data_IF_770088480871
#
_entry.id   IF_770088480871
#
_cell.length_a   1.000
_cell.length_b   1.000
_cell.length_c   1.000
_cell.angle_alpha   90.00
_cell.angle_beta   90.00
_cell.angle_gamma   90.00
#
_symmetry.space_group_name_H-M   'P 1'
#
loop_
_entity.id
_entity.type
_entity.pdbx_description
1 polymer ?
#
# COMPACT_ATOMS: atom_id res chain seq x y z
N UNK A 1 23.99 3.66 -31.41
CA UNK A 1 22.63 4.82 -30.27
C UNK A 1 22.93 5.81 -29.40
N UNK A 2 22.35 6.65 -29.62
CA UNK A 2 22.85 8.27 -29.33
C UNK A 2 22.43 8.21 -27.46
N UNK A 3 23.68 8.31 -26.85
CA UNK A 3 23.87 8.02 -25.43
C UNK A 3 23.89 10.01 -25.13
N UNK A 4 23.22 10.24 -24.13
CA UNK A 4 22.87 11.45 -23.09
C UNK A 4 24.48 11.63 -22.61
N UNK A 5 24.99 13.06 -22.71
CA UNK A 5 25.91 13.09 -22.10
C UNK A 5 26.26 14.59 -21.01
N UNK A 6 26.47 15.03 -20.32
CA UNK A 6 26.32 15.63 -19.38
C UNK A 6 28.18 16.67 -19.71
N UNK A 7 28.25 17.91 -19.88
CA UNK A 7 29.27 18.38 -20.75
C UNK A 7 29.48 19.96 -19.44
N UNK A 8 30.45 20.03 -19.44
CA UNK A 8 31.00 21.55 -18.85
C UNK A 8 31.70 22.11 -19.81
N UNK A 9 31.49 23.49 -19.92
CA UNK A 9 32.89 24.31 -21.01
C UNK A 9 32.41 25.27 -20.74
N UNK A 10 33.72 26.62 -20.92
CA UNK A 10 34.21 27.49 -20.98
C UNK A 10 33.60 28.37 -22.09
N UNK A 11 32.96 29.26 -22.00
CA UNK A 11 32.97 29.90 -23.17
C UNK A 11 34.18 31.11 -23.30
N UNK A 12 33.84 32.03 -24.31
CA UNK A 12 35.03 32.83 -24.59
C UNK A 12 35.50 33.94 -23.82
N UNK A 13 34.21 34.41 -22.67
CA UNK A 13 33.92 35.45 -21.50
C UNK A 13 34.66 35.00 -20.32
N UNK A 14 35.26 33.42 -20.63
CA UNK A 14 35.24 32.78 -18.89
C UNK A 14 34.53 32.50 -18.19
N UNK A 15 33.26 31.82 -19.08
CA UNK A 15 31.99 31.68 -17.93
C UNK A 15 31.81 29.97 -18.21
N UNK A 16 31.62 29.71 -17.35
CA UNK A 16 31.76 27.91 -17.15
C UNK A 16 30.25 28.08 -17.63
N UNK A 17 29.25 27.02 -18.53
CA UNK A 17 28.48 26.80 -19.49
C UNK A 17 28.55 24.98 -19.22
N UNK A 18 26.96 24.81 -18.25
CA UNK A 18 26.72 22.85 -18.47
C UNK A 18 26.08 22.99 -19.00
N UNK A 19 25.49 21.96 -19.50
CA UNK A 19 24.19 21.06 -20.47
C UNK A 19 24.36 19.90 -20.45
N UNK A 20 23.98 18.96 -21.38
CA UNK A 20 23.24 18.05 -22.15
C UNK A 20 23.54 18.19 -22.98
N UNK A 21 24.05 16.64 -24.12
CA UNK A 21 23.67 16.99 -25.40
C UNK A 21 23.98 15.47 -25.79
N UNK A 22 22.94 14.53 -26.66
CA UNK A 22 22.91 13.43 -27.39
C UNK A 22 23.85 13.47 -28.12
N UNK A 23 24.61 11.98 -28.15
CA UNK A 23 25.72 12.12 -28.83
C UNK A 23 26.10 10.61 -29.31
N UNK A 24 26.47 9.83 -30.21
CA UNK A 24 27.24 8.42 -30.00
C UNK A 24 28.49 8.37 -29.32
N UNK A 25 29.21 9.01 -28.96
CA UNK A 25 30.25 9.57 -28.43
C UNK A 25 30.71 10.78 -27.86
N UNK A 26 31.74 10.58 -26.63
CA UNK A 26 31.78 11.48 -26.17
C UNK A 26 32.24 12.82 -26.76
N UNK A 27 33.40 11.91 -27.74
CA UNK A 27 34.43 12.68 -28.58
C UNK A 27 33.64 13.86 -29.76
N UNK A 28 32.24 14.07 -30.11
CA UNK A 28 31.19 13.68 -30.96
C UNK A 28 30.72 15.12 -30.21
N UNK A 29 30.37 15.08 -29.00
CA UNK A 29 29.70 16.03 -28.30
C UNK A 29 30.57 17.32 -28.11
N UNK A 30 32.53 17.11 -27.94
CA UNK A 30 33.66 17.59 -27.42
C UNK A 30 33.31 18.56 -28.71
N UNK A 31 33.47 18.02 -29.76
CA UNK A 31 33.84 18.25 -31.01
C UNK A 31 32.20 19.80 -31.72
N UNK A 32 31.00 19.12 -31.80
CA UNK A 32 29.84 20.02 -31.21
C UNK A 32 29.95 21.36 -30.51
N UNK A 33 30.28 21.37 -29.33
CA UNK A 33 30.91 22.46 -28.63
C UNK A 33 32.27 23.38 -28.88
N UNK A 34 32.99 22.90 -29.63
CA UNK A 34 33.99 23.35 -29.95
C UNK A 34 33.45 24.51 -31.27
N UNK A 35 32.96 24.01 -32.09
CA UNK A 35 32.30 24.66 -33.05
C UNK A 35 31.22 25.22 -32.95
N UNK A 36 30.73 25.77 -31.41
CA UNK A 36 29.97 26.64 -30.93
C UNK A 36 30.71 27.65 -30.40
N UNK A 37 32.06 27.41 -30.65
CA UNK A 37 32.59 28.55 -29.16
C UNK A 37 33.31 28.22 -27.87
N UNK A 38 32.36 26.93 -27.73
CA UNK A 38 32.84 26.98 -26.29
C UNK A 38 34.03 25.53 -26.40
N UNK A 39 34.72 25.46 -24.94
CA UNK A 39 35.58 24.95 -24.76
C UNK A 39 35.52 24.12 -23.55
N UNK A 40 35.56 22.84 -24.39
CA UNK A 40 34.88 21.74 -22.97
C UNK A 40 35.83 21.25 -22.36
N UNK A 41 35.65 21.44 -20.81
CA UNK A 41 36.41 21.36 -19.46
C UNK A 41 36.08 19.75 -18.91
N UNK A 42 34.88 19.18 -19.02
CA UNK A 42 34.43 17.87 -18.87
C UNK A 42 33.43 17.03 -19.58
N UNK A 43 33.41 15.69 -20.03
CA UNK A 43 32.47 15.44 -21.36
C UNK A 43 32.34 14.55 -19.94
N UNK A 44 31.17 13.81 -19.49
CA UNK A 44 31.08 12.55 -19.36
C UNK A 44 29.80 11.82 -19.58
N UNK A 45 29.47 10.78 -19.71
CA UNK A 45 28.43 10.18 -19.61
C UNK A 45 27.31 10.31 -19.06
N UNK A 46 26.11 11.28 -18.84
CA UNK A 46 24.89 11.77 -18.12
C UNK A 46 24.95 10.92 -17.11
N UNK A 47 24.40 10.85 -16.14
CA UNK A 47 24.20 9.59 -14.76
C UNK A 47 23.26 10.37 -14.91
N UNK A 48 21.72 9.42 -14.99
CA UNK A 48 20.12 9.49 -14.59
C UNK A 48 20.08 10.30 -13.65
N UNK A 49 20.08 11.74 -13.26
CA UNK A 49 19.79 12.47 -11.84
C UNK A 49 18.73 11.54 -11.56
N UNK A 50 18.79 10.87 -10.90
CA UNK A 50 17.43 10.21 -9.73
C UNK A 50 16.90 11.64 -8.92
N UNK A 51 16.25 12.26 -9.89
CA UNK A 51 15.21 13.61 -9.22
C UNK A 51 14.28 12.87 -8.02
N UNK A 52 13.92 13.23 -6.86
CA UNK A 52 12.97 13.22 -6.06
C UNK A 52 11.52 12.80 -6.96
N UNK A 53 11.56 13.66 -7.90
CA UNK A 53 9.89 13.60 -8.58
C UNK A 53 9.79 12.48 -9.77
N UNK A 54 10.95 11.49 -9.73
CA UNK A 54 10.71 10.33 -9.80
C UNK A 54 10.44 8.80 -8.77
N UNK A 55 10.03 9.27 -7.70
CA UNK A 55 9.39 8.58 -6.89
C UNK A 55 8.16 8.91 -6.85
N UNK A 56 7.51 9.72 -7.50
CA UNK A 56 6.04 9.62 -7.55
C UNK A 56 6.05 9.14 -8.75
N UNK A 57 6.52 8.74 -10.09
CA UNK A 57 6.78 7.76 -10.72
C UNK A 57 6.56 6.49 -10.96
N UNK A 58 6.79 5.88 -9.70
CA UNK A 58 7.11 4.76 -8.68
C UNK A 58 5.57 3.73 -8.30
N UNK A 59 4.45 4.98 -8.34
CA UNK A 59 3.30 4.33 -7.36
C UNK A 59 2.80 3.62 -7.77
N UNK A 60 2.09 2.76 -7.12
CA UNK A 60 1.82 1.90 -8.00
C UNK A 60 0.07 1.93 -8.25
N UNK A 61 -0.51 2.24 -8.73
CA UNK A 61 -1.97 2.30 -9.38
C UNK A 61 -2.88 1.71 -8.55
N UNK A 62 -4.11 2.66 -8.17
CA UNK A 62 -4.73 2.47 -6.95
C UNK A 62 -5.75 1.24 -7.32
N UNK A 63 -6.89 0.73 -7.15
CA UNK A 63 -7.86 0.05 -7.43
C UNK A 63 -8.74 0.75 -8.40
N UNK A 64 -8.99 2.15 -7.84
CA UNK A 64 -10.09 3.25 -8.35
C UNK A 64 -9.62 3.41 -9.93
N UNK A 65 -7.92 3.63 -9.88
CA UNK A 65 -7.27 3.99 -11.02
C UNK A 65 -7.68 2.58 -12.08
N UNK A 66 -7.43 1.33 -12.00
CA UNK A 66 -7.85 0.11 -12.18
C UNK A 66 -8.97 0.23 -12.93
N UNK A 67 -10.26 0.27 -12.10
CA UNK A 67 -11.51 -0.17 -12.05
C UNK A 67 -11.93 1.08 -13.08
N UNK A 68 -11.54 2.44 -13.33
CA UNK A 68 -11.52 3.39 -14.28
C UNK A 68 -11.13 3.17 -15.31
N UNK A 69 -9.94 2.37 -15.50
CA UNK A 69 -8.90 1.37 -16.94
C UNK A 69 -10.13 0.94 -17.33
N UNK A 70 -10.38 -0.44 -16.45
CA UNK A 70 -11.10 -1.85 -17.08
C UNK A 70 -12.71 -1.35 -17.72
N UNK A 71 -13.44 -0.32 -16.90
CA UNK A 71 -14.76 0.34 -17.20
C UNK A 71 -14.60 1.07 -19.26
N UNK A 72 -13.86 1.88 -18.92
CA UNK A 72 -13.50 2.61 -19.96
C UNK A 72 -12.89 1.69 -21.38
N UNK A 73 -12.07 0.98 -20.88
CA UNK A 73 -11.39 0.16 -22.22
C UNK A 73 -13.05 -1.04 -22.40
N UNK A 74 -13.57 -1.60 -21.60
CA UNK A 74 -14.70 -2.49 -21.55
C UNK A 74 -15.74 -1.45 -22.46
N UNK A 75 -16.08 -0.44 -22.39
CA UNK A 75 -16.72 0.41 -23.14
C UNK A 75 -16.41 0.55 -24.63
N UNK A 76 -15.19 0.68 -24.70
CA UNK A 76 -14.81 0.99 -26.08
C UNK A 76 -14.58 0.07 -26.87
N UNK A 77 -14.31 -1.50 -26.33
CA UNK A 77 -14.19 -2.13 -27.13
C UNK A 77 -15.38 -3.00 -27.43
N UNK A 78 -16.62 -2.92 -26.67
CA UNK A 78 -17.96 -3.27 -26.30
C UNK A 78 -18.39 -2.75 -27.50
N UNK A 79 -18.23 -1.06 -27.77
CA UNK A 79 -18.67 0.10 -29.23
C UNK A 79 -17.81 -0.22 -30.48
N UNK A 80 -17.08 -1.44 -30.45
CA UNK A 80 -15.89 -1.74 -31.66
C UNK A 80 -15.19 -1.34 -32.22
N UNK A 81 -14.37 -0.36 -30.67
CA UNK A 81 -13.24 0.45 -31.35
C UNK A 81 -11.99 -0.51 -31.24
N UNK A 82 -10.91 -0.22 -31.98
CA UNK A 82 -9.85 -1.15 -32.21
C UNK A 82 -9.19 -1.18 -30.80
N UNK A 83 -8.54 -2.41 -30.31
CA UNK A 83 -8.22 -2.14 -28.92
C UNK A 83 -7.00 -1.85 -29.04
N UNK A 84 -6.14 -1.29 -30.15
CA UNK A 84 -5.02 -0.39 -30.05
C UNK A 84 -5.29 1.07 -30.13
N UNK A 85 -6.34 1.53 -30.78
CA UNK A 85 -6.63 3.41 -30.57
C UNK A 85 -7.40 3.30 -29.11
N UNK A 86 -8.22 2.84 -28.88
CA UNK A 86 -8.38 1.81 -27.21
C UNK A 86 -7.35 2.73 -26.01
N UNK A 87 -6.62 1.54 -26.51
CA UNK A 87 -4.89 1.95 -25.55
C UNK A 87 -4.34 2.97 -25.56
N UNK A 88 -4.59 3.73 -26.73
CA UNK A 88 -4.14 4.73 -27.47
C UNK A 88 -4.75 6.47 -26.53
N UNK A 89 -6.10 6.14 -26.78
CA UNK A 89 -7.16 6.92 -26.16
C UNK A 89 -7.01 6.86 -24.01
N UNK A 90 -7.15 6.06 -23.92
CA UNK A 90 -6.67 5.50 -22.34
C UNK A 90 -5.10 5.85 -21.79
N UNK A 91 -3.71 6.08 -22.58
CA UNK A 91 -3.13 6.48 -22.23
C UNK A 91 -2.54 7.51 -22.13
N UNK A 92 -3.51 8.88 -23.49
CA UNK A 92 -3.67 10.03 -23.19
C UNK A 92 -4.40 10.62 -22.32
N UNK A 93 -5.33 9.74 -22.01
CA UNK A 93 -6.05 9.94 -20.80
C UNK A 93 -5.45 10.53 -19.30
N UNK A 94 -4.48 9.34 -19.48
CA UNK A 94 -4.02 9.19 -18.08
C UNK A 94 -3.27 9.90 -16.91
N UNK A 95 -3.90 10.54 -15.98
CA UNK A 95 -2.83 10.90 -15.03
C UNK A 95 -1.90 10.01 -13.77
N UNK A 96 -1.83 9.23 -13.85
CA UNK A 96 -1.06 8.05 -13.24
C UNK A 96 0.25 7.69 -14.28
N UNK A 97 1.44 8.52 -14.23
CA UNK A 97 2.78 8.47 -15.26
C UNK A 97 3.05 6.84 -15.38
N UNK A 98 3.18 6.14 -14.39
CA UNK A 98 3.50 4.19 -14.58
C UNK A 98 2.46 3.85 -15.68
N UNK A 99 0.83 4.10 -15.09
CA UNK A 99 -0.24 3.53 -15.82
C UNK A 99 0.31 4.26 -17.54
N UNK A 100 0.41 5.39 -17.22
CA UNK A 100 0.50 5.78 -18.91
C UNK A 100 1.28 5.12 -19.66
N UNK A 101 2.47 4.91 -18.97
CA UNK A 101 3.88 4.00 -20.06
C UNK A 101 3.43 2.33 -19.94
N UNK A 102 3.22 2.25 -18.87
CA UNK A 102 2.60 0.73 -19.39
C UNK A 102 1.35 0.61 -20.58
N UNK A 103 0.76 1.39 -20.35
CA UNK A 103 -0.40 1.43 -21.69
C UNK A 103 0.27 1.93 -22.82
N UNK A 104 1.28 3.01 -22.90
CA UNK A 104 1.85 2.95 -24.82
C UNK A 104 2.76 2.26 -24.83
N UNK A 105 3.15 1.51 -23.81
CA UNK A 105 3.97 0.38 -24.30
C UNK A 105 3.59 -1.24 -24.87
N UNK A 106 2.11 -1.08 -23.60
CA UNK A 106 1.29 -2.80 -24.46
C UNK A 106 0.50 -2.30 -25.84
N UNK A 107 0.06 -0.55 -25.86
CA UNK A 107 -0.15 -0.46 -27.56
C UNK A 107 0.72 -0.52 -28.40
N UNK A 108 1.94 -0.81 -27.99
CA UNK A 108 3.29 -0.91 -28.77
C UNK A 108 3.45 -1.94 -29.33
N UNK A 109 3.30 -3.26 -28.38
CA UNK A 109 3.65 -4.66 -28.97
C UNK A 109 2.33 -5.14 -29.06
N UNK A 110 0.93 -4.44 -28.96
CA UNK A 110 -0.09 -5.33 -29.59
C UNK A 110 -0.36 -4.92 -31.05
N UNK A 111 0.11 -3.39 -31.35
CA UNK A 111 -0.16 -3.19 -32.73
C UNK A 111 1.13 -3.94 -33.13
N UNK A 112 2.20 -4.14 -32.64
CA UNK A 112 3.69 -5.02 -32.96
C UNK A 112 2.83 -6.85 -33.33
N UNK A 113 2.05 -7.20 -32.99
CA UNK A 113 0.92 -8.30 -33.11
C UNK A 113 1.29 -9.15 -32.17
N UNK A 114 1.68 -8.42 -30.54
CA UNK A 114 1.60 -9.29 -29.76
C UNK A 114 0.60 -9.08 -28.87
N UNK A 115 -0.14 -10.02 -28.17
CA UNK A 115 -1.45 -10.89 -27.97
C UNK A 115 -1.48 -9.39 -26.73
N UNK A 116 -2.89 -9.11 -25.94
CA UNK A 116 -2.70 -7.93 -25.05
C UNK A 116 -2.63 -8.77 -23.64
N UNK A 117 -2.74 -9.90 -23.55
CA UNK A 117 -2.32 -10.51 -22.00
C UNK A 117 -0.61 -10.50 -21.85
N UNK A 118 -0.01 -10.80 -23.18
CA UNK A 118 1.54 -10.81 -23.33
C UNK A 118 1.94 -9.83 -22.93
N UNK A 119 1.35 -8.60 -23.36
CA UNK A 119 1.90 -7.14 -23.22
C UNK A 119 1.74 -6.42 -21.89
N UNK A 120 0.45 -7.16 -21.57
CA UNK A 120 0.40 -6.58 -19.69
C UNK A 120 1.10 -7.00 -18.79
N UNK A 121 1.41 -7.94 -19.20
CA UNK A 121 2.01 -9.53 -18.30
C UNK A 121 3.60 -8.84 -17.96
N UNK A 122 4.14 -7.97 -18.95
CA UNK A 122 5.61 -7.18 -18.88
C UNK A 122 5.52 -6.16 -17.58
N UNK A 123 3.85 -5.47 -17.39
CA UNK A 123 3.94 -4.73 -16.34
C UNK A 123 3.38 -5.37 -15.47
N UNK A 124 3.47 -6.60 -14.30
CA UNK A 124 3.39 -7.35 -13.31
C UNK A 124 2.89 -6.54 -11.97
N UNK A 125 4.02 -5.50 -12.12
CA UNK A 125 4.01 -4.39 -10.97
C UNK A 125 2.67 -3.62 -10.72
N UNK A 126 2.27 -3.69 -11.89
CA UNK A 126 1.14 -2.72 -12.12
C UNK A 126 -0.30 -2.92 -11.83
N UNK A 127 -0.43 -4.52 -12.80
CA UNK A 127 -1.32 -4.83 -13.05
C UNK A 127 -1.31 -6.29 -12.18
N UNK A 128 -2.20 -6.39 -11.41
CA UNK A 128 -2.07 -7.38 -10.10
C UNK A 128 -2.71 -9.13 -11.27
N UNK A 129 -2.25 -9.95 -10.60
CA UNK A 129 -2.40 -11.57 -10.81
C UNK A 129 -3.73 -11.77 -11.32
N UNK A 130 -4.59 -11.75 -10.62
CA UNK A 130 -6.50 -11.50 -10.56
C UNK A 130 -6.56 -10.69 -12.53
N UNK A 131 -5.69 -9.60 -12.46
CA UNK A 131 -6.07 -8.89 -14.02
C UNK A 131 -5.70 -9.55 -15.08
N UNK A 132 -4.66 -10.13 -15.13
CA UNK A 132 -3.63 -10.52 -15.94
C UNK A 132 -4.35 -11.98 -16.25
N UNK A 133 -4.70 -12.82 -15.17
CA UNK A 133 -5.59 -13.77 -15.61
C UNK A 133 -7.01 -14.11 -16.05
N UNK A 134 -7.89 -12.80 -15.92
CA UNK A 134 -9.19 -12.63 -16.13
C UNK A 134 -8.73 -11.83 -17.64
N UNK A 135 -8.07 -11.43 -17.72
CA UNK A 135 -7.64 -10.10 -19.29
C UNK A 135 -6.92 -11.88 -20.12
N UNK A 136 -6.55 -12.51 -19.83
CA UNK A 136 -6.03 -14.08 -20.54
C UNK A 136 -7.44 -14.45 -20.82
N UNK A 137 -8.26 -14.83 -19.90
CA UNK A 137 -10.12 -15.75 -20.67
C UNK A 137 -10.37 -14.72 -21.71
N UNK A 138 -10.86 -13.52 -21.48
CA UNK A 138 -11.46 -12.85 -21.99
C UNK A 138 -11.08 -12.27 -23.52
N UNK A 139 -9.30 -12.58 -23.59
CA UNK A 139 -8.88 -12.38 -24.61
C UNK A 139 -9.40 -13.66 -25.17
N UNK A 140 -8.75 -14.76 -24.83
CA UNK A 140 -8.75 -16.18 -25.47
C UNK A 140 -9.92 -16.79 -26.03
N UNK A 141 -10.98 -16.47 -24.83
CA UNK A 141 -13.13 -16.56 -25.29
C UNK A 141 -13.58 -15.62 -26.11
N UNK A 142 -12.86 -14.63 -26.59
CA UNK A 142 -13.33 -13.16 -27.45
C UNK A 142 -14.34 -12.36 -26.44
N UNK A 143 -14.50 -12.66 -25.22
CA UNK A 143 -15.30 -11.91 -24.27
C UNK A 143 -14.86 -11.01 -23.40
N UNK A 144 -13.64 -10.18 -24.25
CA UNK A 144 -12.99 -9.28 -23.00
C UNK A 144 -14.15 -8.09 -22.71
N UNK A 145 -14.66 -7.56 -23.19
CA UNK A 145 -15.93 -6.51 -23.13
C UNK A 145 -16.02 -6.93 -21.44
N UNK A 146 -17.17 -8.14 -21.42
CA UNK A 146 -17.81 -8.91 -20.15
C UNK A 146 -16.43 -9.00 -19.12
N UNK A 147 -15.70 -9.80 -19.50
CA UNK A 147 -14.08 -9.81 -18.11
C UNK A 147 -14.06 -8.23 -18.03
N UNK A 148 -13.78 -7.52 -18.58
CA UNK A 148 -13.50 -5.68 -18.05
C UNK A 148 -14.29 -4.84 -17.03
N UNK A 149 -15.56 -5.64 -17.67
CA UNK A 149 -16.76 -4.93 -16.52
C UNK A 149 -17.02 -5.37 -15.52
N UNK A 150 -16.81 -7.03 -15.38
CA UNK A 150 -16.58 -7.67 -13.92
C UNK A 150 -15.06 -6.81 -13.71
N UNK A 151 -14.12 -6.98 -13.85
CA UNK A 151 -13.23 -6.90 -13.32
C UNK A 151 -13.35 -5.07 -12.85
N UNK A 152 -13.75 -4.38 -13.46
CA UNK A 152 -14.31 -2.61 -13.51
C UNK A 152 -15.09 -2.98 -12.38
N UNK A 153 -15.73 -3.15 -12.24
CA UNK A 153 -17.22 -4.07 -11.27
C UNK A 153 -15.76 -4.19 -9.61
N UNK A 154 -15.33 -5.34 -9.55
CA UNK A 154 -14.58 -5.79 -8.70
C UNK A 154 -13.50 -4.30 -8.05
N UNK A 155 -12.81 -4.18 -8.77
CA UNK A 155 -12.12 -2.94 -8.42
C UNK A 155 -13.10 -1.38 -8.11
N UNK A 156 -13.97 -1.32 -8.34
CA UNK A 156 -14.60 -0.58 -7.52
C UNK A 156 -15.08 -0.85 -6.50
N UNK A 157 -15.86 -2.03 -6.43
CA UNK A 157 -15.77 -2.66 -4.63
C UNK A 157 -14.82 -2.39 -3.73
N UNK A 158 -13.16 -3.04 -4.22
CA UNK A 158 -12.53 -3.16 -3.83
C UNK A 158 -11.70 -1.57 -3.30
N UNK A 159 -11.84 -0.54 -4.37
CA UNK A 159 -11.92 0.94 -4.09
C UNK A 159 -12.63 1.57 -2.88
N UNK A 160 -13.82 1.28 -2.48
CA UNK A 160 -14.98 1.68 -2.02
C UNK A 160 -14.74 1.00 -0.30
N UNK A 161 -14.20 -0.17 -0.22
CA UNK A 161 -13.84 -0.85 0.78
C UNK A 161 -12.61 -0.56 1.54
N UNK A 162 -11.78 -0.08 0.66
CA UNK A 162 -10.59 0.56 1.63
C UNK A 162 -10.66 1.99 1.61
N UNK A 163 -11.85 2.75 0.69
CA UNK A 163 -11.94 4.38 0.92
C UNK A 163 -12.51 4.29 2.78
N UNK A 164 -13.63 3.45 2.63
CA UNK A 164 -14.42 2.98 3.97
C UNK A 164 -13.12 3.47 5.10
N UNK A 165 -12.37 2.04 5.17
CA UNK A 165 -11.43 1.85 6.01
C UNK A 165 -10.54 3.55 6.10
N UNK A 166 -10.36 3.68 5.10
CA UNK A 166 -9.36 4.54 5.09
C UNK A 166 -10.01 6.20 5.87
N UNK A 167 -11.09 5.96 5.36
CA UNK A 167 -12.04 7.58 6.17
C UNK A 167 -12.13 7.46 7.39
N UNK A 168 -12.57 6.08 7.87
CA UNK A 168 -12.72 5.91 9.36
C UNK A 168 -11.69 5.78 10.17
N UNK A 169 -10.57 6.00 9.72
CA UNK A 169 -9.17 5.68 10.00
C UNK A 169 -8.49 6.90 10.27
N UNK A 170 -9.09 8.31 9.23
CA UNK A 170 -8.65 9.16 8.92
C UNK A 170 -8.58 10.45 10.19
N UNK A 171 -9.88 9.89 11.30
CA UNK A 171 -10.00 10.58 12.24
C UNK A 171 -9.25 10.64 13.34
N UNK A 172 -9.49 9.19 14.00
CA UNK A 172 -7.99 8.97 14.71
C UNK A 172 -6.39 9.54 14.38
N UNK A 173 -5.74 9.23 13.36
CA UNK A 173 -4.78 9.77 13.06
C UNK A 173 -4.56 11.45 13.13
N UNK A 174 -5.57 12.11 12.75
CA UNK A 174 -5.17 13.57 12.89
C UNK A 174 -5.26 13.95 14.32
N UNK A 175 -6.24 13.16 15.23
CA UNK A 175 -6.00 13.83 16.66
C UNK A 175 -4.65 12.98 17.66
N UNK A 176 -4.26 11.90 17.04
CA UNK A 176 -3.24 11.53 17.66
C UNK A 176 -2.24 11.98 16.72
N UNK A 177 -1.94 12.14 15.95
CA UNK A 177 -1.10 12.87 15.16
C UNK A 177 -0.51 14.62 16.46
N UNK A 178 -2.00 15.27 16.41
CA UNK A 178 -1.67 16.66 16.70
C UNK A 178 -1.69 16.26 18.22
N UNK A 179 -2.17 15.38 19.21
CA UNK A 179 -2.18 14.96 20.23
C UNK A 179 -0.48 14.60 20.47
N UNK A 180 0.09 14.25 19.92
CA UNK A 180 1.27 13.65 20.17
C UNK A 180 2.60 14.88 19.53
N UNK A 181 2.15 15.48 18.57
CA UNK A 181 3.10 16.80 18.50
C UNK A 181 2.74 17.53 19.51
N UNK A 182 1.57 18.16 19.84
CA UNK A 182 1.86 18.92 21.48
C UNK A 182 2.68 18.77 22.27
N UNK A 183 2.37 17.15 22.41
CA UNK A 183 3.08 16.52 23.82
C UNK A 183 4.05 16.92 23.58
N UNK A 184 5.17 16.24 22.50
CA UNK A 184 6.43 16.64 22.12
C UNK A 184 7.18 18.04 22.20
N UNK A 185 5.83 19.16 22.06
CA UNK A 185 6.63 20.41 21.93
C UNK A 185 6.34 20.91 23.82
N UNK A 186 5.72 20.31 24.32
CA UNK A 186 5.18 20.71 25.74
C UNK A 186 6.45 19.91 26.42
N UNK A 187 6.94 18.55 26.05
CA UNK A 187 7.97 17.93 26.69
C UNK A 187 9.55 18.36 26.32
N UNK A 188 9.70 18.65 25.21
CA UNK A 188 10.69 19.22 24.85
C UNK A 188 11.23 20.90 25.09
N UNK A 189 9.78 21.63 24.92
CA UNK A 189 10.44 23.16 24.67
C UNK A 189 9.96 23.56 26.58
N UNK A 190 8.44 23.38 26.46
CA UNK A 190 7.44 24.40 27.00
C UNK A 190 8.55 23.54 29.23
N UNK A 191 8.51 22.71 29.00
CA UNK A 191 8.85 21.99 30.76
C UNK A 191 10.08 22.35 30.35
N UNK A 192 11.36 22.19 30.03
CA UNK A 192 12.75 22.82 29.86
C UNK A 192 12.71 24.19 30.52
N UNK A 193 12.30 25.05 29.71
CA UNK A 193 12.10 26.43 29.90
C UNK A 193 11.74 26.74 31.13
N UNK A 194 10.43 25.91 31.79
CA UNK A 194 10.28 26.20 32.78
C UNK A 194 10.71 25.83 34.05
N UNK A 195 11.46 24.63 34.31
CA UNK A 195 12.54 24.24 34.75
C UNK A 195 13.59 24.92 34.82
N UNK A 196 14.48 25.60 33.77
CA UNK A 196 15.17 26.57 34.10
C UNK A 196 14.88 27.60 35.17
N UNK A 197 14.11 28.72 34.87
CA UNK A 197 13.42 29.39 35.54
C UNK A 197 13.53 29.21 37.04
N UNK A 198 12.55 27.68 37.46
CA UNK A 198 12.44 27.14 38.86
C UNK A 198 14.40 27.07 39.19
N UNK A 199 15.16 26.58 38.20
CA UNK A 199 16.37 26.07 39.09
C UNK A 199 16.70 27.48 39.64
N UNK A 200 16.51 28.75 38.92
CA UNK A 200 16.95 30.05 38.95
C UNK A 200 16.26 30.40 40.53
N UNK A 201 15.26 30.25 40.66
CA UNK A 201 14.67 30.99 42.04
C UNK A 201 14.92 29.87 43.33
N UNK A 202 15.85 28.71 42.65
CA UNK A 202 16.28 27.63 44.29
C UNK A 202 14.86 26.82 44.16
N UNK A 203 13.80 27.08 43.62
CA UNK A 203 12.64 25.94 44.12
C UNK A 203 12.96 24.27 43.33
N UNK A 204 13.09 23.31 44.29
CA UNK A 204 12.53 21.84 43.18
C UNK A 204 11.54 21.96 42.83
N UNK A 205 11.31 20.92 41.35
CA UNK A 205 10.42 20.44 40.87
C UNK A 205 9.80 19.85 41.46
N UNK A 206 8.66 19.90 41.10
CA UNK A 206 7.77 18.69 41.51
C UNK A 206 7.89 17.45 40.73
N UNK A 207 7.72 16.44 41.59
CA UNK A 207 8.10 15.31 41.32
C UNK A 207 7.37 14.62 39.71
N UNK A 208 6.00 15.03 39.49
CA UNK A 208 5.54 14.84 38.08
C UNK A 208 6.76 15.07 37.32
N UNK A 209 6.78 16.80 37.53
CA UNK A 209 8.38 17.31 35.88
C UNK A 209 8.95 17.31 36.49
N UNK A 210 9.17 16.32 37.42
CA UNK A 210 10.36 15.86 37.09
C UNK A 210 10.90 14.14 36.46
N UNK A 211 9.89 13.97 37.14
CA UNK A 211 9.58 12.39 36.02
C UNK A 211 9.54 12.77 34.68
N UNK A 212 8.79 13.51 34.01
CA UNK A 212 8.88 13.75 32.96
C UNK A 212 10.01 13.80 32.14
N UNK A 213 10.75 14.88 32.84
CA UNK A 213 11.80 15.58 32.29
C UNK A 213 13.00 14.22 32.70
N UNK A 214 13.20 13.69 33.23
CA UNK A 214 14.16 12.54 33.62
C UNK A 214 13.94 11.43 32.44
N UNK A 215 12.54 11.42 31.80
CA UNK A 215 11.93 10.54 31.40
C UNK A 215 12.89 10.88 29.56
N UNK A 216 12.36 12.49 29.30
CA UNK A 216 12.62 13.00 28.22
C UNK A 216 14.52 13.29 28.10
N UNK A 217 15.18 13.06 29.51
CA UNK A 217 16.34 13.31 29.31
C UNK A 217 17.26 11.97 29.09
N UNK A 218 16.35 10.73 29.03
CA UNK A 218 16.71 9.93 29.09
C UNK A 218 16.68 9.53 27.65
N UNK A 219 15.52 10.02 27.08
CA UNK A 219 15.43 9.59 25.75
C UNK A 219 16.51 10.37 24.72
N UNK A 220 16.78 11.59 25.01
CA UNK A 220 17.87 12.42 24.22
C UNK A 220 19.38 11.71 24.40
N UNK A 221 19.56 11.71 25.66
CA UNK A 221 20.95 10.87 25.41
C UNK A 221 21.09 9.63 25.24
N UNK A 222 19.78 8.53 25.19
CA UNK A 222 20.10 7.23 24.01
C UNK A 222 19.69 7.46 22.15
N UNK A 223 19.59 8.86 22.63
CA UNK A 223 18.63 8.96 20.96
C UNK A 223 19.22 8.84 19.82
N UNK A 224 20.49 8.38 20.20
CA UNK A 224 21.87 7.68 18.61
C UNK A 224 21.35 5.63 18.64
N UNK A 225 21.86 5.45 20.21
CA UNK A 225 21.45 3.89 20.21
C UNK A 225 20.02 3.65 20.39
N UNK A 226 18.63 4.38 20.57
CA UNK A 226 17.09 4.08 19.78
C UNK A 226 17.23 4.29 18.46
N UNK A 227 17.41 4.70 18.26
CA UNK A 227 17.62 5.13 16.35
C UNK A 227 18.65 4.33 16.00
N UNK A 228 19.74 3.57 16.52
CA UNK A 228 20.19 2.49 15.87
C UNK A 228 19.74 1.15 16.16
N UNK A 229 19.63 1.00 17.28
CA UNK A 229 18.46 -0.65 17.93
C UNK A 229 17.08 0.13 17.23
N UNK A 230 16.32 0.91 16.53
CA UNK A 230 15.05 0.88 15.95
C UNK A 230 15.64 0.82 14.08
N UNK A 231 16.72 1.03 13.90
CA UNK A 231 17.11 0.73 12.38
C UNK A 231 17.47 -0.65 12.48
N UNK A 232 18.03 -1.23 13.14
CA UNK A 232 18.40 -2.52 13.54
C UNK A 232 17.09 -3.66 13.18
N UNK A 233 16.38 -2.97 14.28
CA UNK A 233 15.02 -3.80 14.76
C UNK A 233 14.51 -4.07 13.52
N UNK A 234 14.19 -2.84 12.88
CA UNK A 234 13.48 -2.65 11.32
C UNK A 234 13.85 -3.23 10.72
N UNK A 235 15.61 -3.56 10.41
CA UNK A 235 15.93 -4.62 9.37
C UNK A 235 16.38 -5.87 9.76
N UNK A 236 16.30 -6.47 11.17
CA UNK A 236 15.98 -7.48 10.91
C UNK A 236 14.77 -8.19 11.19
N UNK A 237 13.27 -7.45 11.85
CA UNK A 237 12.09 -7.90 11.56
C UNK A 237 12.31 -7.89 10.36
N UNK A 238 12.38 -6.86 8.99
CA UNK A 238 11.92 -7.44 7.68
C UNK A 238 13.03 -7.77 6.97
N UNK A 239 14.10 -8.66 7.09
CA UNK A 239 14.84 -9.47 7.00
C UNK A 239 13.64 -11.11 7.58
N UNK A 240 13.69 -10.99 8.50
CA UNK A 240 12.85 -12.31 9.17
C UNK A 240 11.38 -12.42 8.27
N UNK A 241 10.79 -10.99 8.29
CA UNK A 241 9.53 -11.71 7.39
C UNK A 241 9.44 -11.21 6.19
N UNK A 242 10.72 -11.49 5.43
CA UNK A 242 10.61 -11.45 4.80
C UNK A 242 10.93 -13.55 4.12
N UNK A 243 11.17 -14.49 4.91
CA UNK A 243 11.37 -15.53 5.22
C UNK A 243 9.69 -15.74 5.33
N UNK A 244 9.38 -17.50 4.43
CA UNK A 244 7.72 -18.39 4.66
C UNK A 244 7.67 -18.01 6.04
N UNK A 245 8.55 -19.00 6.71
CA UNK A 245 8.51 -19.02 8.18
C UNK A 245 7.82 -17.76 9.07
N UNK A 246 9.01 -16.36 9.04
CA UNK A 246 8.11 -15.41 9.44
C UNK A 246 6.71 -14.89 9.06
N UNK A 247 6.51 -14.68 7.84
CA UNK A 247 5.44 -14.44 7.21
C UNK A 247 4.48 -15.38 7.80
N UNK A 248 4.24 -16.32 8.02
CA UNK A 248 3.11 -17.27 8.53
C UNK A 248 2.98 -16.98 9.96
N UNK A 249 4.30 -16.75 10.79
CA UNK A 249 4.16 -16.48 12.14
C UNK A 249 3.71 -15.10 12.54
N UNK A 250 3.80 -14.11 11.60
CA UNK A 250 3.09 -12.45 11.27
C UNK A 250 1.63 -12.83 11.36
N UNK A 251 1.34 -13.27 10.03
CA UNK A 251 0.27 -13.02 8.87
C UNK A 251 -0.68 -14.17 10.49
N UNK A 252 -0.31 -14.89 11.16
CA UNK A 252 -1.18 -16.05 11.95
C UNK A 252 -1.51 -15.06 13.15
N UNK A 253 -0.37 -14.11 13.16
CA UNK A 253 0.12 -13.50 14.55
C UNK A 253 -1.20 -12.04 15.10
N UNK A 254 -0.87 -11.52 13.71
CA UNK A 254 -2.38 -10.78 13.29
C UNK A 254 -3.64 -11.20 13.00
N UNK A 255 -3.91 -12.37 12.79
CA UNK A 255 -5.58 -12.50 13.08
C UNK A 255 -5.67 -12.96 14.56
N UNK A 256 -4.87 -13.33 15.43
CA UNK A 256 -5.54 -13.23 16.80
C UNK A 256 -5.08 -11.82 17.32
N UNK A 257 -4.75 -10.83 17.39
CA UNK A 257 -4.88 -9.72 17.58
C UNK A 257 -6.80 -9.34 17.92
N UNK A 258 -7.13 -9.04 19.22
CA UNK A 258 -8.73 -8.51 19.45
C UNK A 258 -8.81 -7.65 18.26
N UNK A 259 -10.11 -7.40 17.96
CA UNK A 259 -10.53 -6.33 17.14
C UNK A 259 -9.87 -6.40 15.92
N UNK A 260 -8.31 -5.88 15.79
CA UNK A 260 -7.73 -5.64 14.46
C UNK A 260 -7.76 -7.05 13.49
N UNK A 261 -7.60 -8.41 14.71
CA UNK A 261 -7.84 -9.90 13.47
C UNK A 261 -8.79 -10.48 13.26
N UNK A 262 -10.13 -9.74 13.79
CA UNK A 262 -11.08 -10.15 13.18
C UNK A 262 -11.71 -9.01 11.86
N UNK A 263 -11.28 -7.39 12.19
CA UNK A 263 -11.37 -7.06 10.91
C UNK A 263 -10.31 -7.80 10.04
N UNK A 264 -9.51 -8.20 9.80
CA UNK A 264 -8.06 -8.11 8.98
C UNK A 264 -8.74 -9.74 8.27
N UNK A 265 -9.55 -10.07 9.13
CA UNK A 265 -9.86 -11.67 8.67
C UNK A 265 -11.15 -11.65 7.97
N UNK A 266 -12.49 -10.98 8.18
CA UNK A 266 -13.48 -10.68 7.43
C UNK A 266 -13.18 -9.87 6.07
N UNK A 267 -11.77 -9.00 6.27
CA UNK A 267 -11.44 -8.31 4.58
C UNK A 267 -10.95 -9.33 4.10
N UNK A 268 -10.14 -10.50 4.33
CA UNK A 268 -9.87 -11.46 3.28
C UNK A 268 -10.53 -12.71 3.09
N UNK A 269 -11.68 -13.03 4.07
CA UNK A 269 -12.97 -13.94 3.46
C UNK A 269 -13.63 -12.89 2.77
N UNK A 270 -13.67 -11.71 3.00
CA UNK A 270 -14.86 -10.99 1.76
C UNK A 270 -14.06 -11.18 0.35
N UNK A 271 -12.81 -10.94 0.48
CA UNK A 271 -11.98 -10.83 -1.13
C UNK A 271 -11.70 -12.36 -1.38
N UNK A 272 -11.32 -13.22 -0.66
CA UNK A 272 -11.45 -14.74 -1.24
C UNK A 272 -12.72 -14.74 -1.93
N UNK A 273 -13.89 -15.00 -0.79
CA UNK A 273 -15.28 -15.13 -1.67
C UNK A 273 -15.69 -14.39 -2.95
N UNK A 274 -15.28 -13.23 -2.73
CA UNK A 274 -15.47 -12.22 -4.07
C UNK A 274 -14.97 -12.75 -5.39
N UNK A 275 -13.36 -12.75 -4.84
CA UNK A 275 -12.23 -13.24 -5.90
C UNK A 275 -12.91 -14.35 -6.27
N UNK A 276 -13.17 -15.91 -5.74
CA UNK A 276 -13.78 -17.10 -6.26
C UNK A 276 -14.69 -17.42 -6.89
N UNK A 277 -15.61 -16.72 -6.32
CA UNK A 277 -17.10 -16.19 -7.65
C UNK A 277 -16.59 -15.21 -8.85
N UNK A 278 -16.01 -14.48 -8.83
CA UNK A 278 -15.74 -14.13 -9.83
C UNK A 278 -14.47 -14.80 -11.18
N UNK A 279 -13.83 -15.52 -10.42
CA UNK A 279 -13.14 -16.50 -11.51
C UNK A 279 -14.34 -17.81 -11.88
N UNK A 280 -15.32 -18.07 -10.86
CA UNK A 280 -16.65 -19.54 -11.45
C UNK A 280 -16.91 -18.73 -12.36
N UNK A 281 -17.68 -17.64 -12.22
CA UNK A 281 -18.49 -17.13 -13.01
C UNK A 281 -18.28 -16.91 -14.57
N UNK A 282 -16.58 -16.65 -14.09
CA UNK A 282 -15.76 -16.32 -15.67
C UNK A 282 -15.06 -17.47 -16.28
N UNK A 283 -15.82 -18.75 -15.77
CA UNK A 283 -15.38 -19.88 -16.39
C UNK A 283 -14.32 -20.56 -16.12
N UNK A 284 -13.69 -19.90 -15.23
CA UNK A 284 -12.45 -20.65 -14.81
C UNK A 284 -12.28 -21.96 -13.71
N UNK A 285 -11.75 -23.12 -14.46
CA UNK A 285 -11.72 -23.91 -13.90
C UNK A 285 -11.12 -24.01 -12.50
N UNK A 286 -12.20 -24.85 -11.48
CA UNK A 286 -12.06 -24.76 -10.04
C UNK A 286 -10.35 -24.81 -9.42
N UNK A 287 -9.47 -26.03 -9.94
CA UNK A 287 -8.29 -25.89 -9.60
C UNK A 287 -7.20 -24.54 -9.65
N UNK A 288 -7.73 -23.99 -11.14
CA UNK A 288 -6.91 -23.08 -11.38
C UNK A 288 -7.36 -21.71 -10.78
N UNK A 289 -8.80 -21.47 -10.68
CA UNK A 289 -9.47 -20.29 -9.55
C UNK A 289 -8.55 -20.79 -7.77
N UNK A 290 -8.67 -21.27 -7.79
CA UNK A 290 -7.98 -21.71 -5.93
C UNK A 290 -6.65 -20.96 -6.64
N UNK A 291 -6.05 -21.39 -7.66
CA UNK A 291 -4.66 -21.15 -7.51
C UNK A 291 -4.17 -19.78 -7.65
N UNK A 292 -5.43 -18.77 -8.24
CA UNK A 292 -5.08 -17.40 -8.38
C UNK A 292 -5.56 -16.79 -6.87
N UNK A 293 -6.63 -17.25 -5.98
CA UNK A 293 -7.14 -17.05 -4.77
C UNK A 293 -5.97 -17.05 -4.05
N UNK A 294 -5.11 -17.91 -3.65
CA UNK A 294 -4.04 -18.21 -2.94
C UNK A 294 -2.87 -17.36 -3.10
N UNK A 295 -3.20 -16.90 -3.92
CA UNK A 295 -1.88 -15.90 -4.72
C UNK A 295 -2.36 -14.16 -4.12
N UNK A 296 -4.14 -13.81 -3.97
CA UNK A 296 -4.22 -12.99 -3.98
C UNK A 296 -5.29 -11.96 -2.35
N UNK A 297 -5.25 -13.69 -1.43
CA UNK A 297 -5.67 -13.54 -0.31
C UNK A 297 -4.64 -12.35 0.71
N UNK A 298 -3.62 -12.98 0.16
CA UNK A 298 -2.13 -11.79 1.07
C UNK A 298 -1.84 -12.46 2.51
N UNK A 299 -2.69 -13.64 2.80
CA UNK A 299 -2.18 -14.09 4.29
C UNK A 299 -1.90 -15.23 3.92
N UNK A 300 -0.40 -15.63 4.25
CA UNK A 300 0.22 -16.87 4.16
C UNK A 300 -0.34 -17.97 5.18
N UNK A 301 -1.14 -17.61 6.02
CA UNK A 301 -1.64 -18.62 6.49
C UNK A 301 -3.14 -18.96 5.97
N UNK A 302 -3.69 -18.72 5.75
CA UNK A 302 -4.83 -18.29 4.56
C UNK A 302 -4.95 -19.15 3.51
N UNK A 303 -3.51 -19.07 2.39
CA UNK A 303 -2.90 -19.04 1.20
C UNK A 303 -2.44 -20.91 1.55
N UNK A 304 -1.91 -21.26 2.91
CA UNK A 304 -2.14 -22.45 3.52
C UNK A 304 -2.70 -23.59 2.96
N UNK A 305 -4.11 -22.59 3.86
CA UNK A 305 -5.51 -23.64 4.44
C UNK A 305 -6.15 -23.49 2.45
N UNK A 306 -5.92 -22.45 1.70
CA UNK A 306 -6.34 -22.93 0.26
C UNK A 306 -5.38 -23.71 -0.88
N UNK A 307 -4.19 -23.74 -0.41
CA UNK A 307 -2.95 -24.86 -1.21
C UNK A 307 -3.82 -26.37 -0.30
N UNK A 308 -4.07 -26.49 0.46
CA UNK A 308 -4.67 -28.01 0.73
C UNK A 308 -5.59 -28.27 0.21
N UNK A 309 -7.23 -27.23 0.34
CA UNK A 309 -8.13 -27.25 -0.66
C UNK A 309 -8.24 -27.63 -2.28
N UNK A 310 -7.09 -26.78 -2.82
CA UNK A 310 -6.97 -27.00 -4.05
C UNK A 310 -6.40 -28.39 -4.15
N UNK A 311 -5.65 -29.27 -3.30
CA UNK A 311 -4.83 -30.78 -3.05
C UNK A 311 -5.89 -31.26 -3.17
N UNK A 312 -6.64 -31.28 -2.11
CA UNK A 312 -8.22 -31.80 -2.29
C UNK A 312 -8.80 -32.12 -3.22
N UNK A 313 -9.40 -30.89 -3.88
CA UNK A 313 -9.83 -30.75 -5.11
C UNK A 313 -9.45 -32.07 -6.37
N UNK A 314 -8.05 -31.21 -6.71
CA UNK A 314 -7.07 -32.30 -7.57
C UNK A 314 -7.08 -33.79 -7.09
N UNK A 315 -7.48 -34.58 -5.88
CA UNK A 315 -7.69 -35.59 -5.88
C UNK A 315 -9.29 -36.46 -6.03
N UNK A 316 -10.37 -35.26 -5.83
CA UNK A 316 -11.68 -35.48 -6.17
C UNK A 316 -12.51 -35.29 -5.07
N UNK A 317 -11.89 -35.15 -4.06
CA UNK A 317 -12.51 -34.12 -3.13
C UNK A 317 -13.42 -32.56 -3.27
N UNK A 318 -14.24 -32.42 -2.69
CA UNK A 318 -14.89 -30.60 -2.57
C UNK A 318 -13.74 -29.99 -1.88
N UNK A 319 -14.09 -28.28 -2.38
CA UNK A 319 -13.55 -27.58 -1.40
C UNK A 319 -13.74 -27.53 0.12
N UNK A 320 -14.73 -27.86 0.07
CA UNK A 320 -16.06 -27.75 1.62
C UNK A 320 -14.93 -28.87 3.08
N UNK A 321 -15.00 -29.96 1.83
CA UNK A 321 -13.92 -31.07 3.01
C UNK A 321 -12.56 -30.64 3.65
N UNK A 322 -12.07 -30.54 2.81
CA UNK A 322 -10.47 -29.75 3.25
C UNK A 322 -10.38 -28.64 3.81
N UNK A 323 -11.18 -27.72 3.67
CA UNK A 323 -11.38 -26.63 4.70
C UNK A 323 -11.94 -26.48 5.87
N UNK A 324 -13.23 -27.28 5.99
CA UNK A 324 -13.35 -27.96 7.21
C UNK A 324 -12.42 -29.00 8.11
N UNK A 325 -11.88 -29.80 7.59
CA UNK A 325 -10.71 -30.82 8.57
C UNK A 325 -9.23 -30.16 8.70
N UNK A 326 -8.91 -29.18 7.85
CA UNK A 326 -7.28 -29.07 7.58
C UNK A 326 -7.10 -27.25 8.31
N UNK A 327 -8.89 -26.29 7.55
CA UNK A 327 -8.18 -25.23 7.72
C UNK A 327 -8.54 -24.31 9.53
N UNK A 328 -7.75 -23.65 9.73
CA UNK A 328 -7.48 -23.11 10.82
C UNK A 328 -7.88 -21.91 11.28
N UNK A 329 -8.24 -21.21 10.07
CA UNK A 329 -8.47 -19.84 10.10
C UNK A 329 -10.06 -19.89 9.57
N UNK A 330 -10.51 -20.93 8.74
CA UNK A 330 -11.56 -20.44 7.62
C UNK A 330 -13.16 -20.41 8.93
N UNK A 331 -13.58 -19.56 8.70
CA UNK A 331 -14.84 -19.50 9.35
C UNK A 331 -15.78 -20.33 9.27
N UNK A 332 -16.81 -21.02 9.98
CA UNK A 332 -17.46 -21.87 9.94
C UNK A 332 -18.46 -21.92 8.98
N UNK A 333 -19.29 -20.53 8.70
CA UNK A 333 -20.12 -20.12 7.74
C UNK A 333 -19.49 -19.82 6.94
N UNK A 334 -18.78 -19.67 6.17
CA UNK A 334 -18.05 -19.65 4.82
C UNK A 334 -17.89 -21.08 4.34
N UNK A 335 -17.54 -21.69 4.91
CA UNK A 335 -17.16 -22.98 4.49
C UNK A 335 -18.84 -23.99 4.46
N UNK A 336 -19.61 -23.38 5.24
CA UNK A 336 -20.86 -23.92 5.08
C UNK A 336 -21.94 -23.36 3.44
N UNK A 337 -21.63 -22.25 3.13
CA UNK A 337 -22.04 -22.09 1.74
C UNK A 337 -20.87 -22.60 0.72
N UNK A 338 -19.71 -22.95 0.96
CA UNK A 338 -18.61 -23.62 0.03
C UNK A 338 -19.81 -24.87 -0.07
N UNK A 339 -19.81 -25.48 1.06
CA UNK A 339 -20.46 -26.78 0.93
C UNK A 339 -21.50 -26.99 0.30
N UNK A 340 -22.61 -25.88 0.66
CA UNK A 340 -24.56 -26.13 0.17
C UNK A 340 -23.78 -25.81 -1.50
N UNK A 341 -23.16 -24.55 -1.82
CA UNK A 341 -22.97 -24.88 -2.95
C UNK A 341 -22.11 -25.70 -4.25
N UNK A 342 -21.77 -26.41 -3.30
CA UNK A 342 -20.93 -27.71 -4.25
C UNK A 342 -22.05 -29.18 -4.04
N UNK A 343 -22.83 -28.85 -3.09
CA UNK A 343 -23.97 -30.13 -3.24
C UNK A 343 -25.26 -29.13 -4.34
N UNK A 344 -25.29 -27.89 -3.98
CA UNK A 344 -26.31 -27.49 -5.66
C UNK A 344 -25.89 -27.43 -6.55
N UNK A 345 -25.02 -27.38 -6.77
CA UNK A 345 -23.80 -26.71 -7.96
C UNK A 345 -24.08 -25.00 -8.53
N UNK A 346 -24.41 -23.92 -7.46
CA UNK A 346 -24.79 -22.85 -6.91
C UNK A 346 -23.32 -22.28 -6.41
N UNK A 347 -22.32 -22.88 -6.51
CA UNK A 347 -20.79 -22.00 -5.68
C UNK A 347 -20.64 -21.01 -6.19
N UNK A 348 -21.10 -20.24 -7.40
CA UNK A 348 -20.93 -19.13 -7.69
C UNK A 348 -21.74 -17.77 -6.66
N UNK A 349 -23.36 -18.50 -6.86
CA UNK A 349 -24.13 -17.42 -6.03
C UNK A 349 -23.99 -17.86 -4.66
N UNK A 350 -23.68 -18.87 -4.01
CA UNK A 350 -23.68 -19.32 -2.47
C UNK A 350 -21.65 -18.20 -2.17
N UNK A 351 -21.08 -18.04 -3.28
CA UNK A 351 -19.58 -17.37 -3.22
C UNK A 351 -20.14 -15.85 -2.96
N UNK A 352 -20.45 -15.20 -4.10
CA UNK A 352 -21.13 -13.69 -3.98
C UNK A 352 -22.04 -13.40 -3.50
N UNK A 353 -22.80 -14.13 -2.19
CA UNK A 353 -23.33 -14.03 -1.01
C UNK A 353 -22.36 -13.62 -0.08
N UNK A 354 -21.68 -14.71 -0.04
CA UNK A 354 -20.59 -14.75 0.85
C UNK A 354 -19.83 -13.38 0.99
N UNK A 355 -19.72 -13.21 0.16
CA UNK A 355 -18.53 -12.11 -0.17
C UNK A 355 -19.32 -10.54 0.37
N UNK A 356 -20.77 -10.88 -0.61
CA UNK A 356 -21.63 -9.56 0.63
C UNK A 356 -22.17 -9.37 1.68
N UNK A 357 -22.28 -10.76 2.23
CA UNK A 357 -22.33 -11.10 4.07
C UNK A 357 -20.66 -10.36 4.64
N UNK A 358 -19.41 -10.77 4.17
CA UNK A 358 -18.27 -10.22 4.72
C UNK A 358 -18.30 -9.15 4.47
N UNK A 359 -18.58 -8.40 3.32
CA UNK A 359 -18.21 -6.60 2.77
C UNK A 359 -19.05 -5.89 4.02
N UNK A 360 -20.23 -6.71 4.21
CA UNK A 360 -20.92 -5.79 5.44
C UNK A 360 -20.46 -6.05 6.61
N UNK A 361 -19.80 -7.01 6.85
CA UNK A 361 -19.78 -7.72 8.45
C UNK A 361 -18.21 -7.02 8.53
N UNK A 362 -17.48 -6.02 7.62
CA UNK A 362 -16.09 -5.21 7.41
C UNK A 362 -16.48 -3.96 7.58
N UNK A 363 -17.87 -2.99 7.10
CA UNK A 363 -18.23 -2.12 7.04
C UNK A 363 -18.57 -1.72 8.59
N UNK A 364 -19.46 -3.03 9.44
CA UNK A 364 -19.06 -2.77 10.32
C UNK A 364 -18.66 -3.55 11.46
N UNK A 365 -17.37 -4.02 11.07
CA UNK A 365 -15.97 -4.18 12.50
C UNK A 365 -15.02 -2.99 12.32
N UNK A 366 -15.35 -2.32 10.87
CA UNK A 366 -14.67 -0.87 11.14
C UNK A 366 -15.59 0.58 12.14
N UNK A 367 -16.72 0.62 11.64
CA UNK A 367 -17.38 1.25 13.03
C UNK A 367 -17.35 1.30 14.46
N UNK A 368 -17.23 -0.23 14.67
CA UNK A 368 -17.18 -0.83 15.91
C UNK A 368 -15.17 -0.47 16.85
N UNK A 369 -14.42 -0.32 15.66
CA UNK A 369 -13.06 -0.02 15.97
C UNK A 369 -12.95 1.41 16.16
N UNK A 370 -14.05 2.24 15.42
CA UNK A 370 -13.94 3.47 15.14
C UNK A 370 -14.49 4.26 16.93
N UNK A 371 -15.89 3.34 16.81
CA UNK A 371 -16.07 3.54 18.36
C UNK A 371 -15.60 3.25 19.90
N UNK A 372 -14.52 2.48 19.30
CA UNK A 372 -13.62 2.00 20.51
C UNK A 372 -12.16 3.45 20.46
N UNK A 373 -12.05 3.04 19.24
CA UNK A 373 -10.90 3.66 19.42
C UNK A 373 -11.02 5.62 20.25
N UNK A 374 -11.91 6.16 19.84
CA UNK A 374 -12.15 7.71 20.25
C UNK A 374 -12.33 7.55 21.37
N UNK A 375 -12.69 7.11 22.74
CA UNK A 375 -13.37 7.01 23.80
C UNK A 375 -12.03 6.83 24.44
N UNK A 376 -10.80 5.76 24.30
CA UNK A 376 -9.66 5.48 24.30
C UNK A 376 -8.67 6.74 23.92
N UNK A 377 -8.83 7.12 22.68
CA UNK A 377 -7.48 8.75 22.59
C UNK A 377 -8.11 9.58 23.56
N UNK A 378 -9.08 9.69 23.81
CA UNK A 378 -10.05 10.94 24.71
C UNK A 378 -9.06 10.75 26.00
N UNK A 379 -9.54 9.10 26.70
CA UNK A 379 -8.84 9.35 27.99
C UNK A 379 -7.28 9.35 27.78
N UNK A 380 -6.72 8.75 26.91
CA UNK A 380 -5.70 8.70 27.18
C UNK A 380 -4.83 10.38 26.53
N UNK A 381 -5.11 10.80 25.78
CA UNK A 381 -4.54 12.43 25.64
C UNK A 381 -5.41 13.15 26.25
N UNK A 382 -6.29 13.00 27.42
CA UNK A 382 -6.96 13.42 28.13
C UNK A 382 -5.81 13.42 29.71
N UNK A 383 -5.60 11.92 29.77
CA UNK A 383 -4.72 11.81 30.50
C UNK A 383 -3.06 12.72 30.68
N UNK A 384 -2.79 12.65 29.34
CA UNK A 384 -1.34 12.94 29.37
C UNK A 384 -1.15 14.51 29.13
N UNK A 385 -2.63 15.52 28.98
CA UNK A 385 -2.62 16.76 29.22
C UNK A 385 -2.66 17.14 30.36
N UNK A 386 -3.54 16.04 31.33
CA UNK A 386 -3.53 16.64 32.62
C UNK A 386 -2.46 16.35 33.52
N UNK A 387 -1.71 15.21 33.24
CA UNK A 387 -0.48 15.53 33.27
C UNK A 387 0.50 16.15 33.10
N UNK A 388 0.63 17.13 31.92
CA UNK A 388 1.47 18.05 31.27
C UNK A 388 0.75 19.63 32.36
N UNK A 389 -0.60 19.89 32.38
CA UNK A 389 -1.02 20.57 33.18
C UNK A 389 -0.56 20.84 34.69
N UNK A 390 -0.47 19.27 35.42
CA UNK A 390 0.44 19.41 36.65
C UNK A 390 1.46 19.74 36.57
N UNK A 391 2.21 19.59 35.51
CA UNK A 391 3.55 19.56 35.68
C UNK A 391 3.65 21.21 35.17
N UNK A 392 2.84 21.91 34.81
CA UNK A 392 3.24 23.71 34.64
C UNK A 392 2.46 24.20 35.65
N UNK A 393 1.46 23.75 36.13
CA UNK A 393 0.70 24.60 36.91
C UNK A 393 1.12 24.44 38.75
N UNK A 394 1.49 23.13 39.17
CA UNK A 394 1.45 23.20 40.59
C UNK A 394 3.15 23.47 40.89
N UNK A 395 3.94 24.05 40.14
CA UNK A 395 5.06 24.32 40.49
C UNK A 395 4.76 26.11 40.03
N UNK A 396 4.42 26.45 39.51
CA UNK A 396 3.59 28.13 39.32
C UNK A 396 3.33 28.28 40.61
N UNK A 397 1.95 27.24 41.19
CA UNK A 397 1.48 27.96 42.31
C UNK A 397 2.57 27.52 43.84
N UNK A 398 3.64 27.26 44.06
CA UNK A 398 4.44 26.75 44.66
C UNK A 398 5.53 28.24 44.62
N UNK A 399 5.52 28.63 43.68
CA UNK A 399 6.79 30.12 42.95
C UNK A 399 5.64 31.36 43.68
N UNK A 400 4.19 30.96 43.60
CA UNK A 400 3.33 32.35 44.17
C UNK A 400 3.28 32.33 46.23
N UNK A 401 3.37 31.15 46.74
CA UNK A 401 3.91 30.95 47.45
C UNK A 401 5.24 31.67 48.18
N UNK A 402 6.04 31.29 47.69
CA UNK A 402 7.51 31.88 47.59
C UNK A 402 7.94 33.38 47.77
N UNK A 403 6.97 33.81 47.14
CA UNK A 403 7.34 35.61 46.45
C UNK A 403 6.24 36.13 47.34
N UNK A 404 5.21 35.41 48.67
CA UNK A 404 4.92 36.06 49.71
C UNK A 404 6.11 35.60 50.83
#
# INVERSE_FOLDING_TARGET
MAELFEYKAWDHTGKLVSGTMEAERPDEVASRLRVRGYFPSTVRPARPKQSLLQFSRRRKPGPRDLSVLCRQLAVMVETGIPLVTSLQLLASQQRHAALKEALEETRRDVSGGSSLTESLRKHDRIFPGLFLDMVEVGESSGHLPEVLNRLADFYQRDAKLRGDIKQAMAYPTVIILFGFAVTLFVMFYVLPTFAGIFADFGVELPAVSGAILAVRDFIVRNIVWFLLSAVAAAAASRYYFRTPAGRRLRDAWILRLPVVGELVSKVIFARFARTLSLLFVSGFPMVRSLQSCEKIVGNAAVAADLAAARAGVQRGSGISEPLRREAKVFPPMLVEMIRVGEETGELDAMLDQAAGFYELEVEQSVKTLTSIIEPLILVLLGGVIFLIVLSVFVPMFNMANVIR
#
